data_IF_064655190697
#
_entry.id   IF_064655190697
#
_cell.length_a   1.000
_cell.length_b   1.000
_cell.length_c   1.000
_cell.angle_alpha   90.00
_cell.angle_beta   90.00
_cell.angle_gamma   90.00
#
_symmetry.space_group_name_H-M   'P 1'
#
loop_
_entity.id
_entity.type
_entity.pdbx_description
1 polymer ?
#
# COMPACT_ATOMS: atom_id res chain seq x y z
N UNK A 1 -1.32 9.37 4.82
CA UNK A 1 -2.64 9.12 3.69
C UNK A 1 -3.87 8.31 4.23
N UNK A 2 -4.76 8.83 4.10
CA UNK A 2 -5.92 7.95 4.56
C UNK A 2 -6.19 6.23 3.84
N UNK A 3 -5.74 6.08 2.77
CA UNK A 3 -5.08 4.40 2.71
C UNK A 3 -4.81 3.32 3.77
N UNK A 4 -3.87 4.43 4.60
CA UNK A 4 -3.37 3.84 5.74
C UNK A 4 -4.40 3.15 6.88
N UNK A 5 -6.21 3.48 6.51
CA UNK A 5 -6.98 3.07 7.60
C UNK A 5 -6.88 1.55 7.18
N UNK A 6 -6.74 1.05 5.72
CA UNK A 6 -6.43 -0.30 5.74
C UNK A 6 -5.22 -1.03 5.80
N UNK A 7 -4.38 -0.59 6.00
CA UNK A 7 -2.87 -1.28 6.10
C UNK A 7 -2.73 -2.20 7.34
N UNK A 8 -3.26 -2.00 8.50
CA UNK A 8 -3.14 -3.12 9.72
C UNK A 8 -3.34 -4.59 9.26
N UNK A 9 -4.49 -4.41 8.53
CA UNK A 9 -4.88 -5.78 7.88
C UNK A 9 -4.12 -6.66 6.82
N UNK A 10 -3.77 -5.86 5.69
CA UNK A 10 -2.97 -6.29 4.63
C UNK A 10 -1.54 -6.43 5.18
N UNK A 11 -0.73 -5.63 6.48
CA UNK A 11 0.06 -6.06 6.71
C UNK A 11 0.70 -7.47 7.63
N UNK A 12 -0.57 -7.36 8.34
CA UNK A 12 -0.43 -8.77 9.06
C UNK A 12 -0.59 -10.28 8.10
N UNK A 13 -1.50 -10.13 6.92
CA UNK A 13 -1.86 -11.23 5.94
C UNK A 13 -0.47 -11.12 4.92
N UNK A 14 0.16 -10.54 5.18
CA UNK A 14 1.71 -10.12 4.02
C UNK A 14 2.94 -10.62 5.22
N UNK A 15 2.75 -10.41 6.62
CA UNK A 15 4.04 -11.21 7.37
C UNK A 15 3.64 -12.76 7.43
N UNK A 16 2.71 -13.04 7.12
CA UNK A 16 2.10 -14.37 8.06
C UNK A 16 2.46 -15.29 6.45
N UNK A 17 1.81 -14.51 5.33
CA UNK A 17 1.68 -15.21 4.11
C UNK A 17 3.58 -15.35 3.74
N UNK A 18 4.41 -14.34 3.82
CA UNK A 18 6.12 -14.36 3.47
C UNK A 18 6.30 -15.22 3.98
N UNK A 19 6.53 -15.36 5.66
CA UNK A 19 7.05 -16.58 6.47
C UNK A 19 6.57 -18.04 5.68
N UNK A 20 5.10 -18.11 5.63
CA UNK A 20 4.90 -19.39 5.00
C UNK A 20 5.24 -20.12 3.81
N UNK A 21 5.20 -19.05 2.81
CA UNK A 21 5.74 -19.11 1.54
C UNK A 21 6.95 -19.16 0.83
N UNK A 22 7.70 -18.27 1.36
CA UNK A 22 8.86 -18.02 1.00
C UNK A 22 10.36 -18.33 1.98
N UNK A 23 10.71 -19.08 1.89
CA UNK A 23 12.20 -19.50 2.77
C UNK A 23 13.10 -18.57 2.92
N UNK A 24 13.26 -17.32 1.64
CA UNK A 24 13.93 -16.50 2.20
C UNK A 24 13.33 -15.31 3.01
N UNK A 25 12.37 -15.35 3.14
CA UNK A 25 11.70 -14.28 4.41
C UNK A 25 12.12 -14.59 5.70
N UNK A 26 12.74 -13.74 6.44
CA UNK A 26 13.06 -13.83 8.08
C UNK A 26 12.76 -12.55 8.82
N UNK A 27 13.03 -12.40 9.91
CA UNK A 27 12.79 -11.82 10.79
C UNK A 27 13.56 -10.04 10.42
N UNK A 28 14.24 -10.23 10.02
CA UNK A 28 15.20 -9.18 9.36
C UNK A 28 14.56 -8.28 8.32
N UNK A 29 14.02 -9.31 6.92
CA UNK A 29 13.75 -9.10 5.97
C UNK A 29 12.06 -8.28 6.06
N UNK A 30 11.19 -8.87 7.49
CA UNK A 30 10.23 -8.62 7.98
C UNK A 30 9.55 -7.58 8.60
N UNK A 31 11.00 -6.86 9.28
CA UNK A 31 10.94 -5.88 10.35
C UNK A 31 10.27 -4.49 9.95
N UNK A 32 10.46 -3.97 8.69
CA UNK A 32 9.54 -2.91 8.47
C UNK A 32 7.98 -3.30 8.17
N UNK A 33 7.79 -4.38 7.97
CA UNK A 33 6.42 -4.44 8.17
C UNK A 33 5.88 -4.43 9.30
N UNK A 34 6.26 -5.27 10.50
CA UNK A 34 6.22 -5.14 11.94
C UNK A 34 6.09 -3.79 12.68
N UNK A 35 7.27 -2.99 12.09
CA UNK A 35 7.13 -1.54 12.61
C UNK A 35 5.92 -0.42 12.07
N UNK A 36 5.73 -0.64 11.02
CA UNK A 36 4.15 -0.40 9.64
C UNK A 36 3.14 -0.48 10.70
N UNK A 37 3.22 -1.91 11.22
CA UNK A 37 1.75 -2.13 12.02
C UNK A 37 1.57 -1.56 13.78
N UNK A 38 2.69 -1.00 14.10
CA UNK A 38 2.54 -0.44 15.45
C UNK A 38 2.71 1.49 15.22
N UNK A 39 3.37 1.71 14.07
CA UNK A 39 3.29 3.32 13.72
C UNK A 39 2.13 3.64 12.52
N UNK A 40 1.57 2.89 11.75
CA UNK A 40 -0.05 3.35 11.18
C UNK A 40 -0.88 3.56 11.99
N UNK A 41 -1.43 3.36 12.91
CA UNK A 41 -2.78 3.83 14.14
C UNK A 41 -2.57 5.31 14.41
N UNK A 42 -1.54 5.74 14.81
CA UNK A 42 -1.07 6.36 14.91
C UNK A 42 -1.44 7.95 14.20
N UNK A 43 -0.87 7.76 12.94
CA UNK A 43 -0.61 8.93 12.03
C UNK A 43 -2.00 8.74 10.79
N UNK A 44 -2.58 7.74 11.17
CA UNK A 44 -3.91 8.14 10.54
C UNK A 44 -5.55 8.45 11.31
N UNK A 45 -4.95 8.00 12.22
CA UNK A 45 -5.98 8.90 13.66
C UNK A 45 -6.44 10.53 13.23
N UNK A 46 -4.82 10.91 13.37
CA UNK A 46 -4.81 12.32 13.04
C UNK A 46 -5.24 13.18 11.57
N UNK A 47 -4.71 12.22 10.49
CA UNK A 47 -5.05 12.70 9.25
C UNK A 47 -6.77 13.01 9.11
N UNK A 48 -7.54 11.65 10.05
CA UNK A 48 -9.10 10.92 9.40
C UNK A 48 -9.15 12.35 9.88
N UNK A 49 -9.06 12.79 11.02
CA UNK A 49 -9.72 13.67 12.46
C UNK A 49 -9.37 14.84 11.33
N UNK A 50 -8.49 15.62 10.89
CA UNK A 50 -8.20 16.42 10.30
C UNK A 50 -9.03 16.72 9.07
N UNK A 51 -9.13 15.24 8.02
CA UNK A 51 -10.04 15.10 6.71
C UNK A 51 -11.77 16.06 7.32
N UNK A 52 -11.78 14.80 8.56
CA UNK A 52 -13.12 15.09 9.34
C UNK A 52 -13.39 16.86 9.27
N UNK A 53 -12.88 17.21 10.17
CA UNK A 53 -12.74 18.41 10.69
C UNK A 53 -12.76 19.67 9.32
N UNK A 54 -11.85 19.40 7.90
CA UNK A 54 -12.30 20.57 7.29
C UNK A 54 -12.66 19.75 5.81
N UNK A 55 -12.82 18.69 6.28
CA UNK A 55 -13.96 18.38 5.15
C UNK A 55 -16.36 19.12 5.34
N UNK A 56 -15.95 20.57 5.77
CA UNK A 56 -16.96 20.51 6.14
C UNK A 56 -18.38 21.25 4.77
N UNK A 57 -18.05 21.17 3.68
CA UNK A 57 -19.01 21.21 2.90
C UNK A 57 -19.24 19.84 1.85
N UNK A 58 -20.05 19.72 1.52
CA UNK A 58 -20.63 18.61 0.23
C UNK A 58 -19.47 18.69 -0.57
N UNK A 59 -19.40 19.81 -1.23
CA UNK A 59 -17.96 19.80 -1.99
C UNK A 59 -16.48 19.47 -1.59
N UNK A 60 -16.07 19.72 -0.60
CA UNK A 60 -15.31 18.83 0.40
C UNK A 60 -15.03 17.69 0.42
N UNK A 61 -16.15 17.09 1.31
CA UNK A 61 -16.17 16.03 1.01
C UNK A 61 -15.64 15.13 -0.10
N UNK A 62 -16.79 15.16 -1.41
CA UNK A 62 -16.45 15.12 -2.49
C UNK A 62 -15.01 14.70 -2.94
N UNK A 63 -14.41 15.74 -2.85
CA UNK A 63 -13.02 16.21 -2.91
C UNK A 63 -12.33 15.39 -2.07
N UNK A 64 -12.20 15.15 -0.82
CA UNK A 64 -11.29 14.03 -0.04
C UNK A 64 -11.76 12.79 -0.53
N UNK A 65 -12.90 12.05 -0.74
CA UNK A 65 -13.40 11.20 -1.18
C UNK A 65 -12.52 10.79 -2.69
N UNK A 66 -12.67 11.93 -3.41
CA UNK A 66 -11.94 11.68 -4.88
C UNK A 66 -10.82 11.53 -4.49
N UNK A 67 -9.58 12.38 -3.52
CA UNK A 67 -8.62 11.91 -3.45
C UNK A 67 -8.13 10.38 -2.24
N UNK A 68 -9.08 9.64 -1.55
CA UNK A 68 -8.54 8.61 -1.67
C UNK A 68 -8.72 7.45 -2.74
N UNK A 69 -10.07 7.87 -3.73
CA UNK A 69 -9.77 6.89 -5.00
C UNK A 69 -9.03 6.99 -5.96
N UNK A 70 -8.49 8.28 -6.03
CA UNK A 70 -7.11 8.24 -6.55
C UNK A 70 -5.79 7.69 -6.39
N UNK A 71 -5.53 8.01 -4.54
CA UNK A 71 -5.04 6.92 -4.01
C UNK A 71 -5.05 5.63 -4.45
N UNK A 72 -5.93 4.74 -4.30
CA UNK A 72 -6.27 3.28 -4.56
C UNK A 72 -5.85 2.90 -6.13
N UNK A 73 -6.32 3.81 -6.93
CA UNK A 73 -6.14 3.81 -7.95
C UNK A 73 -4.54 3.75 -8.42
N UNK A 74 -3.69 4.91 -7.69
CA UNK A 74 -2.02 4.85 -8.33
C UNK A 74 -1.74 3.58 -7.20
N UNK A 75 -2.63 2.91 -6.10
CA UNK A 75 -1.44 1.88 -5.78
C UNK A 75 -1.89 0.88 -6.59
N UNK A 76 -3.13 0.47 -7.33
CA UNK A 76 -3.54 -0.49 -8.26
C UNK A 76 -2.53 -0.75 -9.49
N UNK A 77 -2.36 0.92 -10.02
CA UNK A 77 -1.57 1.28 -11.12
C UNK A 77 -0.04 0.59 -10.85
N UNK A 78 0.09 0.71 -10.29
CA UNK A 78 1.80 -0.27 -9.82
C UNK A 78 1.84 -1.30 -9.78
N UNK A 79 0.64 -2.05 -8.78
CA UNK A 79 0.11 -3.77 -9.02
C UNK A 79 0.26 -4.08 -10.71
N UNK A 80 -0.28 -3.50 -11.33
CA UNK A 80 -1.03 -3.54 -12.42
C UNK A 80 0.56 -4.15 -13.72
N UNK A 81 1.36 -2.24 -13.17
CA UNK A 81 2.56 -2.58 -13.68
C UNK A 81 3.63 -4.00 -13.83
N UNK A 82 3.51 -4.36 -12.39
CA UNK A 82 4.76 -5.42 -11.92
C UNK A 82 3.81 -6.39 -12.25
N UNK A 83 2.37 -6.94 -12.39
CA UNK A 83 2.01 -7.88 -12.55
C UNK A 83 2.05 -8.45 -14.50
N UNK A 84 2.14 -6.85 -15.24
CA UNK A 84 2.25 -7.03 -16.36
C UNK A 84 3.62 -7.45 -16.88
N UNK A 85 4.95 -6.99 -15.65
CA UNK A 85 5.82 -6.91 -16.33
C UNK A 85 6.13 -8.49 -15.65
N UNK A 86 6.31 -8.70 -14.57
CA UNK A 86 6.55 -10.13 -14.49
C UNK A 86 5.84 -11.13 -13.84
N UNK A 87 4.57 -11.17 -14.44
CA UNK A 87 3.14 -12.27 -14.31
C UNK A 87 3.12 -12.45 -15.62
N UNK A 88 2.19 -12.04 -15.60
CA UNK A 88 1.91 -12.17 -17.16
C UNK A 88 1.24 -10.99 -17.91
N UNK A 89 1.45 -10.76 -19.04
CA UNK A 89 2.19 -11.02 -20.54
C UNK A 89 3.60 -11.52 -19.63
N UNK A 90 4.43 -11.20 -18.66
CA UNK A 90 6.01 -11.11 -18.32
C UNK A 90 6.39 -10.57 -19.59
N UNK A 91 5.81 -9.14 -19.85
CA UNK A 91 6.71 -7.92 -21.14
C UNK A 91 7.52 -6.36 -19.82
N UNK A 92 8.60 -6.90 -19.57
CA UNK A 92 9.21 -6.19 -18.87
C UNK A 92 9.52 -5.06 -20.09
N UNK A 93 9.49 -3.80 -19.24
CA UNK A 93 9.78 -2.53 -20.00
C UNK A 93 11.39 -2.12 -20.06
N UNK A 94 11.78 -1.30 -20.97
CA UNK A 94 12.87 -0.82 -21.08
C UNK A 94 13.04 -0.02 -20.51
N UNK A 95 14.81 -0.28 -19.29
CA UNK A 95 15.27 0.07 -17.56
C UNK A 95 14.72 -0.56 -16.88
N UNK A 96 13.50 -1.65 -16.78
CA UNK A 96 13.05 -1.90 -15.52
C UNK A 96 14.19 -3.55 -14.88
N UNK A 97 13.99 -3.74 -13.80
CA UNK A 97 15.40 -4.84 -13.44
C UNK A 97 14.87 -6.24 -14.62
N UNK A 98 16.02 -6.84 -14.69
CA UNK A 98 16.01 -8.01 -15.04
C UNK A 98 16.69 -9.02 -14.38
N UNK A 99 15.51 -10.03 -14.24
CA UNK A 99 16.53 -11.14 -13.16
C UNK A 99 17.80 -11.87 -14.11
N UNK A 100 18.71 -11.62 -13.33
CA UNK A 100 20.06 -12.45 -13.39
C UNK A 100 21.32 -11.40 -14.00
N UNK A 101 20.78 -10.10 -13.91
CA UNK A 101 21.34 -9.04 -14.13
C UNK A 101 22.22 -8.77 -13.12
#
# INVERSE_FOLDING_TARGET
>A
SLTELFAPKIHAERIEGLLAHYDFADDSSLSYFRNRLKEAPRDVAFGLAWVLDHADTDEKQDAAAGALIFKTDLLWAQLDALHSAYVEPARIPPGAWQPGT
#
